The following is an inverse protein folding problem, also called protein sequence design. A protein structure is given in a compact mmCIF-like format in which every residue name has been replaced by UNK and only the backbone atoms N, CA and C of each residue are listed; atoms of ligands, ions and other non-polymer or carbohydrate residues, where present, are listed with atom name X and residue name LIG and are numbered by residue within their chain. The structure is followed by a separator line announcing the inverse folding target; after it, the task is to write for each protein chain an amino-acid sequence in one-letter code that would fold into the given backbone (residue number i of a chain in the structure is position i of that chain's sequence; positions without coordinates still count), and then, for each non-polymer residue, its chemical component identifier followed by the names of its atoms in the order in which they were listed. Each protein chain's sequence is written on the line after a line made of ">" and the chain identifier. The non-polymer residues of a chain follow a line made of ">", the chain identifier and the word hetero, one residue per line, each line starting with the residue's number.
data_IF_151083038506
#
_entry.id   IF_151083038506
#
_cell.length_a   1.000
_cell.length_b   1.000
_cell.length_c   1.000
_cell.angle_alpha   90.00
_cell.angle_beta   90.00
_cell.angle_gamma   90.00
#
_symmetry.space_group_name_H-M   'P 1'
#
loop_
_entity.id
_entity.type
_entity.pdbx_description
1 polymer ?
#
# COMPACT_ATOMS: atom_id res chain seq x y z
N UNK A 1 -12.20 14.15 -16.43
CA UNK A 1 -11.14 13.28 -15.70
C UNK A 1 -11.78 12.01 -15.44
N UNK A 2 -12.29 10.82 -15.63
CA UNK A 2 -12.52 9.37 -15.15
C UNK A 2 -12.16 9.42 -13.38
N UNK A 3 -12.21 9.46 -12.55
CA UNK A 3 -11.69 8.75 -11.65
C UNK A 3 -11.71 7.36 -11.35
N UNK A 4 -10.38 6.67 -11.32
CA UNK A 4 -10.36 5.69 -11.35
C UNK A 4 -10.91 4.94 -10.10
N UNK A 5 -12.03 4.00 -10.11
CA UNK A 5 -12.33 4.02 -8.54
C UNK A 5 -11.59 3.34 -7.57
N UNK A 6 -11.02 3.47 -6.20
CA UNK A 6 -10.41 2.92 -5.53
C UNK A 6 -10.56 1.29 -5.39
N UNK A 7 -9.46 0.28 -5.51
CA UNK A 7 -9.61 -0.99 -5.36
C UNK A 7 -8.81 -1.41 -4.53
N UNK A 8 -8.95 -2.51 -3.71
CA UNK A 8 -8.30 -2.72 -2.51
C UNK A 8 -8.05 -4.13 -2.98
N UNK A 9 -7.38 -5.03 -3.04
CA UNK A 9 -7.12 -6.62 -3.41
C UNK A 9 -6.43 -7.55 -1.71
N UNK A 10 -6.48 -7.95 -0.75
CA UNK A 10 -5.83 -8.61 -0.03
C UNK A 10 -5.60 -10.11 -0.39
N UNK A 11 -3.98 -10.35 -0.92
CA UNK A 11 -3.74 -11.82 -1.00
C UNK A 11 -3.12 -12.17 0.02
N UNK A 12 -4.05 -13.25 0.76
CA UNK A 12 -3.27 -13.93 1.90
C UNK A 12 -2.16 -14.98 1.49
N UNK A 13 -2.17 -15.50 0.72
CA UNK A 13 -1.19 -16.34 0.73
C UNK A 13 0.08 -15.67 0.91
N UNK A 14 0.33 -14.38 0.26
CA UNK A 14 1.73 -13.81 -0.43
C UNK A 14 1.64 -12.34 0.53
N UNK A 15 0.35 -12.07 1.68
CA UNK A 15 0.35 -11.33 2.35
C UNK A 15 0.63 -10.09 2.17
N UNK A 16 -0.27 -10.05 0.46
CA UNK A 16 0.47 -8.55 -0.15
C UNK A 16 -1.30 -7.75 -0.38
N UNK A 17 -1.36 -6.68 0.22
CA UNK A 17 -2.28 -5.92 -0.27
C UNK A 17 -2.25 -4.82 -1.51
N UNK A 18 -2.59 -5.02 -2.42
CA UNK A 18 -2.65 -4.81 -3.85
C UNK A 18 -3.46 -3.41 -3.78
N UNK A 19 -3.44 -2.28 -4.18
CA UNK A 19 -4.16 -0.93 -4.34
C UNK A 19 -4.16 -0.62 -5.78
N UNK A 20 -4.97 -0.36 -6.20
CA UNK A 20 -5.07 0.58 -7.36
C UNK A 20 -6.21 2.01 -7.92
N UNK A 21 -6.28 2.13 -8.81
CA UNK A 21 -6.99 3.42 -9.29
C UNK A 21 -6.49 4.58 -7.95
N UNK A 22 -7.65 5.71 -7.94
CA UNK A 22 -6.89 6.71 -7.35
C UNK A 22 -7.33 6.95 -5.42
N UNK A 23 -6.73 7.25 -4.73
CA UNK A 23 -6.60 6.75 -3.08
C UNK A 23 -6.70 8.77 -2.67
N UNK A 24 -8.01 8.84 -3.21
CA UNK A 24 -8.83 10.33 -2.56
C UNK A 24 -8.94 10.11 -1.06
N UNK A 25 -9.86 10.87 -0.64
CA UNK A 25 -10.24 11.25 0.47
C UNK A 25 -11.41 9.74 1.11
N UNK A 26 -12.01 9.33 0.17
CA UNK A 26 -12.85 8.22 0.76
C UNK A 26 -12.14 6.71 0.18
N UNK A 27 -10.84 6.69 -0.51
CA UNK A 27 -9.85 6.20 -0.79
C UNK A 27 -8.85 5.79 0.42
N UNK A 28 -8.68 6.40 0.84
CA UNK A 28 -7.76 7.08 1.87
C UNK A 28 -8.57 6.03 3.25
N UNK A 29 -9.53 6.73 3.80
CA UNK A 29 -10.81 5.88 4.45
C UNK A 29 -10.89 4.30 4.30
N UNK A 30 -11.29 3.65 3.22
CA UNK A 30 -11.03 2.41 2.74
C UNK A 30 -9.63 2.04 3.08
N UNK A 31 -8.72 2.28 2.95
CA UNK A 31 -7.38 1.84 2.66
C UNK A 31 -7.47 1.80 4.67
N UNK A 32 -7.47 2.43 5.08
CA UNK A 32 -7.50 2.86 6.81
C UNK A 32 -8.02 1.13 7.00
N UNK A 33 -9.17 1.20 7.02
CA UNK A 33 -10.35 0.06 7.11
C UNK A 33 -9.70 -1.17 6.80
N UNK A 34 -9.14 -1.32 5.33
CA UNK A 34 -8.29 -2.90 4.94
C UNK A 34 -7.28 -3.33 5.85
N UNK A 35 -6.68 -2.29 6.11
CA UNK A 35 -5.33 -1.87 6.69
C UNK A 35 -5.22 -2.73 7.74
N UNK A 36 -6.40 -1.78 8.95
CA UNK A 36 -6.93 -1.89 10.35
C UNK A 36 -7.21 -3.78 10.52
N UNK A 37 -8.02 -4.12 9.19
CA UNK A 37 -8.20 -5.74 9.11
C UNK A 37 -7.36 -6.70 8.67
N UNK A 38 -6.35 -6.26 8.02
CA UNK A 38 -5.22 -7.10 8.16
C UNK A 38 -3.98 -7.21 8.83
N UNK A 39 -4.10 -6.16 9.59
CA UNK A 39 -3.63 -6.40 11.04
C UNK A 39 -4.03 -6.86 12.13
N UNK A 40 -5.50 -7.64 12.10
CA UNK A 40 -5.96 -7.67 13.08
C UNK A 40 -5.32 -9.28 12.73
N UNK A 41 -4.92 -9.81 12.24
CA UNK A 41 -4.27 -11.81 12.20
C UNK A 41 -3.06 -11.31 13.37
N UNK A 42 -2.62 -9.83 12.87
CA UNK A 42 -1.01 -9.82 13.77
C UNK A 42 -0.06 -11.04 13.17
N UNK A 43 -0.14 -11.34 11.78
CA UNK A 43 0.41 -12.33 11.92
C UNK A 43 1.54 -11.62 10.86
N UNK A 44 3.03 -11.19 11.30
CA UNK A 44 4.18 -11.00 10.94
C UNK A 44 4.09 -10.67 9.49
N UNK A 45 5.09 -9.93 8.84
CA UNK A 45 5.53 -8.70 7.98
C UNK A 45 3.73 -9.19 6.36
N UNK A 46 3.75 -7.49 5.86
CA UNK A 46 2.93 -7.12 5.36
C UNK A 46 3.25 -6.27 4.15
N UNK A 47 2.59 -6.40 2.88
CA UNK A 47 3.53 -5.94 1.70
C UNK A 47 2.29 -5.18 1.24
N UNK A 48 2.51 -3.63 0.68
CA UNK A 48 1.78 -2.87 0.42
C UNK A 48 2.27 -2.24 -0.63
N UNK A 49 1.00 -3.01 -2.27
CA UNK A 49 1.73 -2.32 -3.43
C UNK A 49 0.78 -1.70 -3.97
N UNK A 50 1.46 -0.58 -4.53
CA UNK A 50 0.86 1.04 -5.03
C UNK A 50 0.83 0.99 -6.07
N UNK A 51 1.65 -0.09 -6.84
CA UNK A 51 2.25 0.10 -8.22
C UNK A 51 1.18 0.53 -9.31
N UNK A 52 0.03 0.25 -8.88
CA UNK A 52 -1.40 0.56 -10.12
C UNK A 52 -2.04 1.87 -9.29
N UNK A 53 -1.54 2.36 -8.60
CA UNK A 53 -2.06 3.92 -7.85
C UNK A 53 -1.94 5.29 -8.62
N UNK A 54 -2.97 5.74 -8.97
CA UNK A 54 -2.80 7.27 -10.10
C UNK A 54 -2.46 8.21 -9.40
N UNK A 55 -2.86 8.62 -8.35
CA UNK A 55 -3.06 9.42 -7.06
C UNK A 55 -3.02 9.04 -5.76
N UNK A 56 -1.90 10.05 -5.28
CA UNK A 56 -1.31 9.66 -3.79
C UNK A 56 -1.77 11.28 -3.05
N UNK A 57 -2.46 11.71 -2.32
CA UNK A 57 -2.53 12.73 -1.84
C UNK A 57 -2.38 12.29 -0.30
N UNK A 58 -2.05 13.89 0.27
CA UNK A 58 -1.04 13.89 1.84
C UNK A 58 -2.21 12.70 2.98
N UNK A 59 -3.87 12.92 2.57
CA UNK A 59 -4.45 11.92 3.20
C UNK A 59 -3.71 10.69 3.52
N UNK A 60 -3.95 9.84 2.31
CA UNK A 60 -3.14 8.39 1.82
C UNK A 60 -1.85 8.37 2.00
N UNK A 61 -1.18 9.27 2.15
CA UNK A 61 0.69 9.13 2.84
C UNK A 61 0.02 8.85 4.26
N UNK A 62 -0.53 9.84 4.95
CA UNK A 62 -0.74 9.57 6.65
C UNK A 62 -1.51 8.40 6.90
N UNK A 63 -1.83 8.36 6.21
CA UNK A 63 -3.05 6.85 6.43
C UNK A 63 -1.77 5.54 6.05
N UNK A 64 -0.57 5.53 5.25
CA UNK A 64 0.38 4.99 4.82
C UNK A 64 1.17 4.98 5.99
N UNK A 65 1.68 6.07 6.73
CA UNK A 65 2.56 6.38 7.47
C UNK A 65 1.98 6.09 8.65
N UNK A 66 0.95 6.17 9.60
CA UNK A 66 0.68 5.52 10.56
C UNK A 66 0.56 4.45 10.81
N UNK A 67 -0.34 3.47 9.53
CA UNK A 67 -0.13 2.14 9.50
C UNK A 67 1.16 1.61 9.61
N UNK A 68 2.09 1.80 9.04
CA UNK A 68 3.10 1.91 9.32
C UNK A 68 4.14 1.99 10.54
N UNK A 69 3.62 3.04 11.01
CA UNK A 69 3.91 3.20 12.98
C UNK A 69 2.91 2.61 13.80
N UNK A 70 2.08 2.10 13.38
CA UNK A 70 1.09 0.69 14.18
C UNK A 70 1.99 -0.73 14.23
N UNK A 71 2.46 -0.80 12.80
CA UNK A 71 3.33 -2.18 12.60
C UNK A 71 4.45 -2.80 13.28
N UNK A 72 5.31 -1.33 13.22
CA UNK A 72 6.48 -1.01 13.70
C UNK A 72 6.14 -1.40 15.68
N UNK A 73 5.14 -0.98 15.97
CA UNK A 73 4.78 -0.67 17.43
C UNK A 73 4.17 -2.34 17.93
N UNK A 74 4.03 -2.54 17.00
CA UNK A 74 3.40 -4.61 17.14
C UNK A 74 4.69 -5.37 16.63
N UNK A 75 5.66 -5.06 16.53
CA UNK A 75 6.77 -5.91 15.90
C UNK A 75 6.77 -6.48 14.41
N UNK A 76 5.76 -5.80 13.55
CA UNK A 76 5.51 -6.34 12.40
C UNK A 76 5.88 -5.19 11.35
N UNK A 77 6.52 -5.90 10.56
CA UNK A 77 6.87 -4.76 9.31
C UNK A 77 5.99 -4.79 8.06
N UNK A 78 5.87 -3.45 7.72
CA UNK A 78 4.83 -2.63 6.72
C UNK A 78 5.97 -2.69 5.52
N UNK A 79 6.50 -3.68 4.09
CA UNK A 79 6.60 -2.99 3.24
C UNK A 79 6.36 -2.54 1.99
N UNK A 80 6.60 -1.45 2.04
CA UNK A 80 5.98 -0.81 0.34
C UNK A 80 6.56 -1.04 -0.50
N UNK A 81 5.80 -1.64 -1.83
CA UNK A 81 6.15 -2.16 -3.33
C UNK A 81 5.30 -0.42 -4.22
N UNK A 82 5.86 -0.22 -5.00
CA UNK A 82 5.53 0.06 -6.16
C UNK A 82 6.54 0.53 -7.12
N UNK A 83 5.98 0.27 -8.92
CA UNK A 83 6.25 0.38 -10.04
C UNK A 83 7.36 1.62 -9.89
N UNK A 84 8.74 1.22 -10.64
CA UNK A 84 9.34 2.33 -11.12
C UNK A 84 8.57 3.44 -12.22
N UNK A 85 8.49 4.85 -11.47
CA UNK A 85 7.96 5.98 -12.27
C UNK A 85 6.17 6.16 -11.97
N UNK A 86 5.49 5.41 -11.16
CA UNK A 86 4.39 5.20 -10.67
C UNK A 86 4.65 6.82 -9.31
N UNK A 87 3.34 7.50 -9.62
CA UNK A 87 3.64 8.64 -8.17
C UNK A 87 3.87 8.00 -6.94
N UNK A 88 3.44 6.81 -6.35
CA UNK A 88 4.21 5.91 -5.06
C UNK A 88 5.13 6.13 -5.14
N UNK A 89 5.91 5.90 -5.59
CA UNK A 89 7.36 5.47 -6.30
C UNK A 89 8.34 6.95 -6.13
N UNK A 90 7.56 8.11 -6.48
CA UNK A 90 8.26 9.48 -6.51
C UNK A 90 7.98 10.25 -5.22
N UNK A 91 6.57 9.77 -4.32
CA UNK A 91 6.01 10.44 -3.75
C UNK A 91 6.44 10.29 -2.13
N UNK A 92 6.74 8.53 -1.98
CA UNK A 92 6.67 8.04 -0.59
C UNK A 92 8.09 8.22 -0.14
N UNK A 93 9.07 8.14 -0.75
CA UNK A 93 10.61 8.53 -0.43
C UNK A 93 10.89 10.05 0.15
N UNK A 94 10.07 11.19 -0.48
CA UNK A 94 9.88 12.40 0.44
C UNK A 94 9.28 12.29 1.60
N UNK A 95 8.80 11.42 1.92
CA UNK A 95 7.98 11.29 3.51
C UNK A 95 9.01 10.05 4.36
N UNK A 96 10.21 10.14 4.01
CA UNK A 96 11.24 8.95 4.41
C UNK A 96 10.56 7.63 4.64
N UNK A 97 9.82 7.37 3.31
CA UNK A 97 9.55 5.95 3.31
C UNK A 97 10.19 5.23 2.08
N UNK A 98 10.84 4.40 2.72
CA UNK A 98 12.03 3.13 1.82
C UNK A 98 10.35 2.28 0.97
N UNK A 99 10.80 2.69 -0.77
CA UNK A 99 9.63 1.86 -1.32
C UNK A 99 10.73 0.57 -1.74
N UNK A 100 10.49 0.02 -2.01
CA UNK A 100 10.70 -1.53 -2.95
C UNK A 100 10.69 -1.16 -4.53
N UNK A 101 11.41 -1.87 -5.23
CA UNK A 101 10.64 -1.99 -6.71
C UNK A 101 9.46 -2.94 -6.84
N UNK A 102 8.45 -2.80 -7.10
CA UNK A 102 7.74 -3.91 -7.40
C UNK A 102 8.68 -5.23 -8.71
N UNK A 103 9.36 -5.39 -8.02
CA UNK A 103 10.47 -6.93 -8.56
C UNK A 103 9.45 -7.69 -9.05
N UNK A 104 9.37 -7.90 -10.58
CA UNK A 104 8.55 -8.83 -11.20
C UNK A 104 8.71 -10.21 -10.47
N UNK A 105 8.04 -10.59 -9.22
CA UNK A 105 7.75 -11.82 -9.03
C UNK A 105 6.15 -12.67 -8.84
N UNK A 106 5.37 -11.71 -9.57
CA UNK A 106 4.15 -12.22 -10.08
C UNK A 106 3.85 -13.13 -11.38
N UNK A 107 5.36 -12.63 -12.12
CA UNK A 107 4.87 -13.29 -13.22
C UNK A 107 5.36 -15.15 -13.82
N UNK A 108 5.82 -15.50 -12.75
CA UNK A 108 6.10 -17.10 -13.06
C UNK A 108 5.35 -17.68 -12.22
N UNK A 109 4.05 -17.75 -12.90
CA UNK A 109 3.39 -18.99 -12.58
C UNK A 109 2.50 -19.01 -13.91
N UNK A 110 2.85 -19.69 -14.96
CA UNK A 110 2.04 -20.00 -15.86
C UNK A 110 2.66 -21.65 -15.99
#
# INVERSE_FOLDING_TARGET
>A
MALVPFVCTYDEGMRTLTLSGDLDEVGAGRLRQQLAAAMVDRSGSLVLDLSAVGSLPSSAVGVIAAARADMRAHFNSLDLVATPGTVASAVLPRYGMSVHAADTRAADHA
#
